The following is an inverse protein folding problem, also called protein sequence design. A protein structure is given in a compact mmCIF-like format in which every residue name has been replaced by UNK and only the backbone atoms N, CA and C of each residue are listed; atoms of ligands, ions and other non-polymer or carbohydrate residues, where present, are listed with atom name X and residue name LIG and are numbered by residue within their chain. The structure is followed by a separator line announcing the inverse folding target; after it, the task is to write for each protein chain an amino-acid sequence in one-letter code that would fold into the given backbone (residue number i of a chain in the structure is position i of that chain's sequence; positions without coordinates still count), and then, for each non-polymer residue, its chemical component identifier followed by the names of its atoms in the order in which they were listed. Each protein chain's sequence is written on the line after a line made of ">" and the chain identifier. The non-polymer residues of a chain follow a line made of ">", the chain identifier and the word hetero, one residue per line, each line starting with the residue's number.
data_IF_529541963419
#
_entry.id   IF_529541963419
#
_cell.length_a   1.000
_cell.length_b   1.000
_cell.length_c   1.000
_cell.angle_alpha   90.00
_cell.angle_beta   90.00
_cell.angle_gamma   90.00
#
_symmetry.space_group_name_H-M   'P 1'
#
loop_
_entity.id
_entity.type
_entity.pdbx_description
1 polymer ?
#
# COMPACT_ATOMS: atom_id res chain seq x y z
N UNK A 1 9.12 -10.39 -20.73
CA UNK A 1 9.34 -10.46 -19.95
C UNK A 1 8.09 -11.60 -19.20
N UNK A 2 8.61 -11.87 -17.59
CA UNK A 2 7.64 -12.96 -17.10
C UNK A 2 6.33 -12.70 -17.11
N UNK A 3 5.78 -11.67 -17.27
CA UNK A 3 4.02 -11.30 -17.13
C UNK A 3 3.59 -11.77 -18.55
N UNK A 4 4.49 -11.49 -19.59
CA UNK A 4 4.13 -11.99 -21.05
C UNK A 4 4.08 -13.47 -21.51
N UNK A 5 4.91 -14.21 -20.43
CA UNK A 5 5.06 -15.50 -20.44
C UNK A 5 3.98 -16.48 -19.88
N UNK A 6 3.69 -15.79 -18.67
CA UNK A 6 3.30 -16.99 -17.28
C UNK A 6 1.76 -16.45 -17.36
N UNK A 7 1.26 -15.32 -17.96
CA UNK A 7 -0.15 -15.21 -17.53
C UNK A 7 -0.63 -14.28 -19.19
N UNK A 8 -0.14 -14.45 -19.99
CA UNK A 8 -0.40 -14.62 -21.40
C UNK A 8 -0.94 -12.77 -21.60
N UNK A 9 -0.62 -11.73 -20.76
CA UNK A 9 -0.78 -10.56 -20.31
C UNK A 9 0.13 -10.27 -21.97
N UNK A 10 0.26 -8.97 -22.69
CA UNK A 10 0.48 -8.12 -23.52
C UNK A 10 1.29 -7.24 -22.46
N UNK A 11 2.00 -6.55 -22.95
CA UNK A 11 3.55 -5.71 -22.08
C UNK A 11 1.85 -4.28 -22.39
N UNK A 12 1.61 -3.90 -23.55
CA UNK A 12 0.35 -2.90 -23.24
C UNK A 12 -0.92 -3.00 -22.17
N UNK A 13 -1.20 -4.52 -22.00
CA UNK A 13 -2.38 -4.53 -20.84
C UNK A 13 -1.62 -4.11 -19.64
N UNK A 14 -0.82 -5.26 -19.24
CA UNK A 14 0.04 -4.54 -18.10
C UNK A 14 0.63 -3.31 -17.89
N UNK A 15 0.91 -2.25 -18.86
CA UNK A 15 0.97 -0.98 -18.76
C UNK A 15 -0.69 -0.13 -18.20
N UNK A 16 -1.42 -0.70 -19.41
CA UNK A 16 -2.29 0.43 -19.04
C UNK A 16 -2.71 -0.02 -17.53
N UNK A 17 -2.85 -1.48 -16.95
CA UNK A 17 -3.38 -1.72 -15.57
C UNK A 17 -2.33 -0.96 -14.30
N UNK A 18 -1.20 -0.38 -14.50
CA UNK A 18 -0.48 0.71 -14.05
C UNK A 18 -0.72 2.12 -14.49
N UNK A 19 -1.37 2.26 -15.34
CA UNK A 19 -1.99 3.63 -15.96
C UNK A 19 -2.92 4.03 -15.30
N UNK A 20 -3.88 2.82 -14.99
CA UNK A 20 -5.33 3.10 -14.44
C UNK A 20 -5.09 3.24 -12.99
N UNK A 21 -4.14 2.26 -12.29
CA UNK A 21 -3.93 2.54 -10.97
C UNK A 21 -3.20 3.74 -10.29
N UNK A 22 -2.63 4.38 -11.11
CA UNK A 22 -1.95 5.84 -11.23
C UNK A 22 -3.16 6.95 -11.18
N UNK A 23 -4.23 6.54 -12.41
CA UNK A 23 -5.31 7.33 -12.43
C UNK A 23 -6.33 7.45 -11.22
N UNK A 24 -6.15 6.40 -11.02
CA UNK A 24 -7.04 5.84 -9.55
C UNK A 24 -6.71 6.54 -8.02
N UNK A 25 -4.98 6.72 -8.07
CA UNK A 25 -4.25 7.17 -7.09
C UNK A 25 -4.72 8.89 -6.70
N UNK A 26 -3.91 9.56 -8.59
CA UNK A 26 -4.65 10.93 -8.55
C UNK A 26 -5.74 11.25 -8.20
N UNK A 27 -7.29 10.41 -8.65
CA UNK A 27 -8.09 10.95 -8.28
C UNK A 27 -8.74 10.86 -6.57
N UNK A 28 -8.37 9.76 -6.19
CA UNK A 28 -8.26 9.86 -4.78
C UNK A 28 -7.25 10.91 -3.69
N UNK A 29 -6.24 11.03 -4.25
CA UNK A 29 -5.45 12.56 -3.41
C UNK A 29 -5.72 13.60 -3.78
N UNK A 30 -6.96 14.01 -4.93
CA UNK A 30 -7.43 15.45 -5.11
C UNK A 30 -8.47 15.64 -4.38
N UNK A 31 -9.34 14.28 -4.04
CA UNK A 31 -10.65 14.67 -3.69
C UNK A 31 -10.48 13.89 -2.18
N UNK A 32 -10.27 13.08 -1.25
CA UNK A 32 -10.24 12.90 -0.40
C UNK A 32 -8.62 13.12 0.77
N UNK A 33 -7.86 13.73 0.30
CA UNK A 33 -6.98 13.96 1.14
C UNK A 33 -7.25 15.03 1.65
N UNK A 34 -8.49 16.01 1.50
CA UNK A 34 -9.28 17.04 1.87
C UNK A 34 -9.85 16.14 3.29
N UNK A 35 -10.29 15.18 3.23
CA UNK A 35 -11.34 14.32 4.25
C UNK A 35 -10.48 13.99 5.55
N UNK A 36 -8.69 13.35 5.07
CA UNK A 36 -8.27 13.21 6.04
C UNK A 36 -7.76 13.99 7.39
N UNK A 37 -7.21 15.80 6.70
CA UNK A 37 -6.79 16.57 6.85
C UNK A 37 -8.03 17.34 8.35
N UNK A 38 -9.12 17.46 7.84
CA UNK A 38 -10.45 17.30 8.65
C UNK A 38 -10.90 16.61 10.15
N UNK A 39 -10.12 15.37 9.99
CA UNK A 39 -10.61 14.28 11.06
C UNK A 39 -9.30 14.20 12.13
N UNK A 40 -10.37 13.74 13.38
CA UNK A 40 -9.12 13.56 14.52
C UNK A 40 -8.18 12.65 14.18
N UNK A 41 -6.90 12.15 14.75
CA UNK A 41 -5.93 11.43 14.91
C UNK A 41 -6.78 9.59 15.34
N UNK A 42 -7.55 9.54 15.72
CA UNK A 42 -8.13 8.20 15.55
C UNK A 42 -8.58 7.78 14.50
N UNK A 43 -9.58 8.72 13.30
CA UNK A 43 -9.50 8.76 12.00
C UNK A 43 -8.44 7.94 11.56
N UNK A 44 -7.29 8.74 11.48
CA UNK A 44 -6.50 8.45 10.50
C UNK A 44 -5.60 6.83 10.80
N UNK A 45 -5.85 6.39 12.52
CA UNK A 45 -5.38 5.37 12.32
C UNK A 45 -6.23 4.34 12.01
N UNK A 46 -7.68 4.46 11.94
CA UNK A 46 -8.68 3.62 11.38
C UNK A 46 -8.63 3.37 9.79
N UNK A 47 -8.57 4.48 8.88
CA UNK A 47 -7.80 4.51 7.81
C UNK A 47 -6.43 3.52 7.31
N UNK A 48 -5.40 3.69 8.09
CA UNK A 48 -4.49 2.93 7.86
C UNK A 48 -4.53 1.60 7.73
N UNK A 49 -5.47 1.23 9.12
CA UNK A 49 -5.23 -0.14 9.46
C UNK A 49 -6.64 -0.52 8.56
N UNK A 50 -7.39 -0.13 8.31
CA UNK A 50 -8.13 -0.89 6.52
C UNK A 50 -7.93 -0.96 5.92
N UNK A 51 -6.88 0.31 5.07
CA UNK A 51 -6.08 0.26 3.98
C UNK A 51 -5.31 -1.24 4.11
N UNK A 52 -4.43 -1.62 4.89
CA UNK A 52 -3.84 -2.28 5.05
C UNK A 52 -4.23 -3.76 4.86
N UNK A 53 -5.77 -3.54 5.09
CA UNK A 53 -6.54 -4.99 5.50
C UNK A 53 -7.15 -4.88 3.57
N UNK A 54 -7.51 -3.98 3.16
CA UNK A 54 -8.07 -4.12 2.13
C UNK A 54 -6.70 -4.42 1.02
N UNK A 55 -5.18 -3.68 1.26
CA UNK A 55 -4.29 -4.22 0.50
C UNK A 55 -3.94 -5.46 0.19
N UNK A 56 -4.31 -6.09 1.37
CA UNK A 56 -4.09 -7.84 2.28
C UNK A 56 -5.23 -8.50 0.86
N UNK A 57 -6.30 -7.78 0.86
CA UNK A 57 -7.36 -8.39 0.29
C UNK A 57 -7.34 -8.29 -0.99
N UNK A 58 -7.01 -7.05 -1.41
CA UNK A 58 -6.61 -7.10 -3.29
C UNK A 58 -5.95 -7.57 -3.81
N UNK A 59 -4.29 -7.37 -3.30
CA UNK A 59 -2.97 -8.47 -3.41
C UNK A 59 -3.76 -9.79 -3.54
N UNK A 60 -3.88 -10.53 -2.44
CA UNK A 60 -4.65 -11.88 -2.24
C UNK A 60 -5.78 -12.10 -3.71
N UNK A 61 -6.87 -11.08 -3.69
CA UNK A 61 -7.16 -11.52 -4.94
C UNK A 61 -6.75 -11.45 -6.28
N UNK A 62 -5.49 -10.43 -6.65
CA UNK A 62 -5.05 -10.62 -8.11
C UNK A 62 -4.31 -12.28 -8.08
N UNK A 63 -4.22 -12.99 -7.22
CA UNK A 63 -3.03 -14.33 -7.60
C UNK A 63 -4.35 -15.53 -8.05
N UNK A 64 -5.49 -14.99 -7.74
CA UNK A 64 -6.72 -15.93 -7.92
C UNK A 64 -7.10 -15.63 -9.36
N UNK A 65 -6.89 -14.22 -9.95
CA UNK A 65 -7.41 -13.56 -10.94
C UNK A 65 -6.96 -14.07 -12.19
N UNK A 66 -7.58 -14.97 -13.36
CA UNK A 66 -7.08 -15.04 -14.91
C UNK A 66 -7.17 -14.24 -16.00
N UNK A 67 -7.89 -13.18 -15.80
CA UNK A 67 -8.64 -12.12 -16.79
C UNK A 67 -8.38 -10.70 -16.44
N UNK A 68 -7.82 -10.36 -17.53
CA UNK A 68 -7.72 -9.07 -17.65
C UNK A 68 -8.13 -7.84 -17.20
N UNK A 69 -9.53 -7.76 -17.36
CA UNK A 69 -10.70 -6.98 -16.92
C UNK A 69 -10.42 -6.51 -15.87
N UNK A 70 -10.54 -7.99 -14.54
CA UNK A 70 -10.33 -7.85 -13.50
C UNK A 70 -9.45 -7.49 -12.60
N UNK A 71 -8.20 -7.55 -13.25
CA UNK A 71 -7.03 -6.98 -13.06
C UNK A 71 -6.86 -5.44 -13.30
N UNK A 72 -7.47 -5.13 -14.06
CA UNK A 72 -7.63 -3.32 -14.17
C UNK A 72 -8.44 -3.04 -13.29
N UNK A 73 -9.60 -3.45 -12.83
CA UNK A 73 -10.61 -3.03 -11.91
C UNK A 73 -9.79 -2.92 -10.46
N UNK A 74 -9.16 -4.39 -10.28
CA UNK A 74 -8.15 -4.13 -8.74
C UNK A 74 -7.08 -3.38 -8.78
N UNK A 75 -6.64 -3.09 -9.74
CA UNK A 75 -5.38 -1.92 -9.88
C UNK A 75 -5.90 -0.62 -9.67
N UNK A 76 -7.68 -0.23 -10.50
CA UNK A 76 -7.99 1.03 -10.02
C UNK A 76 -8.16 0.86 -8.71
N UNK A 77 -8.73 -0.50 -7.50
CA UNK A 77 -8.83 0.05 -6.62
C UNK A 77 -7.80 -0.01 -5.47
N UNK A 78 -6.77 -0.39 -5.97
CA UNK A 78 -5.39 -0.62 -5.49
C UNK A 78 -4.96 0.93 -5.45
N UNK A 79 -5.36 1.72 -6.45
CA UNK A 79 -4.79 2.94 -6.66
C UNK A 79 -5.28 4.32 -5.75
N UNK A 80 -6.59 3.62 -5.60
CA UNK A 80 -7.25 4.63 -5.38
C UNK A 80 -7.01 4.55 -3.40
N UNK A 81 -6.73 3.40 -3.20
CA UNK A 81 -6.79 2.96 -1.60
C UNK A 81 -5.16 3.52 -1.40
N UNK A 82 -4.42 3.28 -2.47
CA UNK A 82 -2.61 4.05 -2.01
C UNK A 82 -3.15 5.74 -1.98
N UNK A 83 -4.33 6.30 -2.94
CA UNK A 83 -4.17 7.50 -2.66
C UNK A 83 -4.73 8.23 -1.25
N UNK A 84 -5.14 7.44 -1.18
CA UNK A 84 -5.76 7.73 0.47
C UNK A 84 -5.11 7.73 1.41
N UNK A 85 -4.30 6.21 1.43
CA UNK A 85 -3.44 5.95 2.84
C UNK A 85 -1.85 6.48 3.06
N UNK A 86 -1.52 7.23 1.58
CA UNK A 86 -0.21 7.97 1.39
C UNK A 86 -0.37 9.46 2.15
N UNK A 87 -1.12 10.30 2.17
CA UNK A 87 -1.47 11.17 2.78
C UNK A 87 -1.91 10.86 4.17
N UNK A 88 -2.98 9.88 4.48
CA UNK A 88 -3.01 9.30 6.00
C UNK A 88 -1.89 9.26 6.61
N UNK A 89 -0.62 8.15 6.39
CA UNK A 89 0.67 8.51 6.52
C UNK A 89 1.57 9.52 6.69
N UNK A 90 1.37 10.19 5.49
CA UNK A 90 2.41 11.27 5.77
C UNK A 90 1.81 12.13 7.02
N UNK A 91 0.62 12.34 6.97
CA UNK A 91 0.12 13.46 8.33
C UNK A 91 0.42 12.89 9.33
N UNK A 92 -0.15 11.18 9.52
CA UNK A 92 0.06 10.88 10.82
C UNK A 92 1.67 11.14 11.32
N UNK A 93 2.27 10.49 10.63
CA UNK A 93 3.85 10.50 11.17
C UNK A 93 4.57 11.96 10.76
N UNK A 94 3.89 12.99 10.61
CA UNK A 94 4.00 14.63 10.54
C UNK A 94 3.77 14.90 12.03
N UNK A 95 2.53 13.99 12.35
CA UNK A 95 2.33 14.80 14.06
C UNK A 95 2.94 13.74 14.73
N UNK A 96 3.83 13.19 14.76
CA UNK A 96 4.74 12.36 15.50
C UNK A 96 6.11 13.25 15.61
N UNK A 97 6.53 14.15 14.92
CA UNK A 97 7.76 14.37 14.36
C UNK A 97 7.78 15.67 15.33
N UNK A 98 8.65 15.85 15.94
CA UNK A 98 8.94 17.14 16.48
C UNK A 98 9.50 18.26 15.33
N UNK A 99 8.78 19.06 15.44
CA UNK A 99 8.68 20.32 14.29
C UNK A 99 10.76 20.66 14.28
N UNK A 100 11.38 20.69 15.34
CA UNK A 100 12.65 21.04 15.39
C UNK A 100 13.51 19.53 14.67
N UNK A 101 12.73 18.84 14.38
CA UNK A 101 13.92 17.53 13.60
C UNK A 101 12.67 17.17 12.51
N UNK A 102 12.07 17.84 11.78
CA UNK A 102 11.19 17.70 10.89
C UNK A 102 11.87 17.02 9.22
N UNK A 103 13.21 18.02 9.28
CA UNK A 103 13.89 17.66 7.80
C UNK A 103 14.80 16.56 7.83
N UNK A 104 15.21 16.07 9.06
CA UNK A 104 16.11 14.98 9.01
C UNK A 104 15.36 13.62 9.73
N UNK A 105 14.14 13.52 9.97
CA UNK A 105 13.63 12.09 9.91
C UNK A 105 12.67 11.94 8.49
N UNK A 106 12.47 13.19 7.94
CA UNK A 106 12.09 13.20 6.88
C UNK A 106 12.94 12.37 5.58
N UNK A 107 13.97 13.35 5.64
CA UNK A 107 15.61 12.62 4.87
C UNK A 107 15.30 11.35 5.07
N UNK A 108 15.55 10.53 6.86
CA UNK A 108 15.64 9.46 7.21
C UNK A 108 14.50 8.46 6.31
N UNK A 109 13.36 8.75 6.61
CA UNK A 109 12.36 7.62 6.20
C UNK A 109 12.31 8.11 4.75
N UNK A 110 12.53 8.90 4.18
CA UNK A 110 12.50 8.98 2.65
C UNK A 110 13.95 8.20 2.01
N UNK A 111 14.87 7.97 2.80
CA UNK A 111 15.70 7.09 2.31
C UNK A 111 15.05 5.47 2.78
N UNK A 112 14.81 5.43 3.66
CA UNK A 112 14.34 3.71 3.95
C UNK A 112 12.92 3.34 2.97
N UNK A 113 12.90 4.32 2.28
CA UNK A 113 11.43 4.59 1.47
C UNK A 113 12.29 4.15 0.20
N UNK A 114 12.90 4.51 -0.24
CA UNK A 114 13.86 4.77 -2.14
C UNK A 114 14.62 3.46 -1.66
N UNK A 115 15.06 2.91 -0.20
CA UNK A 115 15.73 1.54 -0.16
C UNK A 115 14.58 0.31 -0.68
N UNK A 116 13.67 0.41 0.30
CA UNK A 116 12.29 -0.59 -0.05
C UNK A 116 11.74 -0.55 -1.20
N UNK A 117 11.66 0.65 -2.04
CA UNK A 117 11.70 0.43 -3.39
C UNK A 117 12.36 -0.26 -4.46
N UNK A 118 13.23 0.18 -4.07
CA UNK A 118 14.60 -0.33 -4.47
C UNK A 118 14.65 -2.27 -4.43
N UNK A 119 14.55 -2.56 -3.37
CA UNK A 119 15.12 -4.23 -2.94
C UNK A 119 13.32 -4.74 -2.85
N UNK A 120 12.17 -4.25 -3.06
CA UNK A 120 11.11 -4.84 -2.88
C UNK A 120 11.05 -5.56 -4.57
N UNK A 121 10.77 -4.63 -5.76
CA UNK A 121 10.88 -5.85 -7.04
C UNK A 121 11.74 -6.63 -7.31
N UNK A 122 13.69 -6.63 -6.88
CA UNK A 122 14.12 -7.87 -6.79
C UNK A 122 13.67 -9.01 -5.93
N UNK A 123 13.53 -8.79 -4.77
CA UNK A 123 12.74 -9.88 -3.68
C UNK A 123 11.55 -10.30 -4.52
N UNK A 124 10.71 -9.53 -4.66
CA UNK A 124 9.57 -10.27 -5.70
C UNK A 124 9.73 -10.94 -7.27
N UNK A 125 10.69 -10.62 -7.69
CA UNK A 125 11.53 -11.54 -9.18
C UNK A 125 11.69 -12.57 -8.31
N UNK A 126 12.57 -12.31 -7.36
CA UNK A 126 13.67 -13.49 -7.02
C UNK A 126 12.54 -15.18 -6.52
N UNK A 127 11.76 -14.80 -5.73
CA UNK A 127 10.63 -15.39 -5.53
C UNK A 127 9.54 -15.89 -6.62
N UNK A 128 8.82 -14.86 -7.50
CA UNK A 128 8.38 -15.44 -8.97
C UNK A 128 9.51 -16.50 -9.69
N UNK A 129 11.00 -16.66 -9.73
CA UNK A 129 11.75 -17.26 -10.13
C UNK A 129 12.02 -18.71 -9.48
N UNK A 130 12.06 -18.58 -8.14
CA UNK A 130 12.47 -19.69 -7.33
C UNK A 130 11.19 -20.36 -6.96
N UNK A 131 10.18 -19.70 -7.38
CA UNK A 131 8.67 -20.42 -6.96
C UNK A 131 7.75 -21.16 -8.19
N UNK A 132 8.47 -20.74 -9.37
CA UNK A 132 7.68 -21.25 -11.26
C UNK A 132 6.76 -20.52 -11.14
N UNK A 133 6.12 -19.15 -10.27
CA UNK A 133 4.96 -18.33 -10.39
C UNK A 133 4.73 -17.28 -9.98
N UNK A 134 4.42 -16.42 -10.59
CA UNK A 134 3.67 -15.28 -10.13
C UNK A 134 2.72 -14.93 -8.71
N UNK A 135 1.94 -16.10 -8.92
CA UNK A 135 1.13 -16.02 -7.46
C UNK A 135 1.88 -15.89 -6.16
N UNK A 136 2.87 -16.76 -5.89
CA UNK A 136 3.72 -16.91 -4.89
C UNK A 136 4.00 -15.49 -4.97
N UNK A 137 4.15 -14.47 -5.41
CA UNK A 137 5.02 -13.18 -4.75
C UNK A 137 3.82 -12.45 -4.05
N UNK A 138 2.32 -12.94 -4.80
CA UNK A 138 1.39 -12.14 -4.22
C UNK A 138 1.05 -12.28 -3.27
N UNK A 139 1.43 -14.19 -2.73
CA UNK A 139 0.69 -14.59 -1.16
C UNK A 139 2.18 -14.09 -0.63
N UNK A 140 3.21 -13.59 -0.79
CA UNK A 140 4.14 -13.32 0.43
C UNK A 140 3.76 -11.74 0.28
N UNK A 141 3.05 -10.87 -0.66
CA UNK A 141 3.47 -9.61 -0.61
C UNK A 141 1.90 -9.41 0.63
N UNK A 142 0.73 -9.92 0.16
CA UNK A 142 -0.56 -10.08 0.63
C UNK A 142 0.05 -10.68 2.51
N UNK A 143 0.70 -11.74 2.48
CA UNK A 143 1.28 -12.03 4.21
C UNK A 143 1.79 -10.65 4.81
N UNK A 144 2.97 -9.72 4.03
CA UNK A 144 4.04 -8.35 4.73
C UNK A 144 2.50 -7.50 4.55
N UNK A 145 1.69 -7.53 4.29
CA UNK A 145 0.07 -6.46 4.31
C UNK A 145 -0.71 -6.80 5.53
N UNK A 146 -0.69 -8.20 5.29
CA UNK A 146 -1.60 -8.48 6.74
C UNK A 146 -0.72 -8.35 8.39
N UNK A 147 0.53 -8.69 8.18
CA UNK A 147 1.54 -8.68 9.13
C UNK A 147 1.56 -7.26 9.41
N UNK A 148 1.50 -5.99 8.77
CA UNK A 148 1.63 -4.60 8.60
C UNK A 148 0.04 -4.42 9.47
N UNK A 149 -1.04 -4.69 8.89
CA UNK A 149 -2.62 -4.60 9.61
C UNK A 149 -2.52 -5.02 10.99
N UNK A 150 -1.63 -6.25 11.44
CA UNK A 150 -1.88 -6.47 12.67
C UNK A 150 -1.84 -5.85 13.36
N UNK A 151 0.25 -5.29 13.18
CA UNK A 151 1.07 -4.56 14.02
C UNK A 151 0.23 -3.06 13.96
N UNK A 152 -0.52 -2.49 13.12
CA UNK A 152 -0.96 -1.58 13.40
C UNK A 152 -1.97 -1.54 14.32
N UNK A 153 -2.79 -2.56 13.83
CA UNK A 153 -4.04 -2.83 15.18
C UNK A 153 -3.82 -3.00 16.29
N UNK A 154 -2.80 -3.56 16.61
CA UNK A 154 -2.35 -4.15 18.02
C UNK A 154 -2.17 -2.52 18.73
N UNK A 155 -0.95 -1.78 17.33
CA UNK A 155 -0.38 -0.27 18.24
C UNK A 155 -1.59 0.62 18.43
N UNK A 156 -2.54 0.60 17.93
CA UNK A 156 -3.83 1.55 17.90
C UNK A 156 -4.91 0.97 19.05
N UNK A 157 -4.86 -0.15 19.11
CA UNK A 157 -5.28 -0.61 20.74
C UNK A 157 -4.64 0.06 21.73
N UNK A 158 -3.39 0.14 21.70
CA UNK A 158 -2.11 -0.05 22.95
C UNK A 158 -2.36 1.82 22.93
N UNK A 159 -2.27 2.34 21.71
CA UNK A 159 -2.60 3.91 21.85
C UNK A 159 -3.78 4.31 22.61
N UNK A 160 -5.05 4.13 21.83
CA UNK A 160 -6.47 4.58 22.94
C UNK A 160 -6.66 4.03 24.17
N UNK A 161 -6.13 3.27 24.67
CA UNK A 161 -5.63 2.51 25.95
C UNK A 161 -5.13 4.27 26.87
N UNK A 162 -3.36 4.27 26.48
CA UNK A 162 -3.23 5.77 27.38
C UNK A 162 -4.05 6.95 26.98
N UNK A 163 -4.61 7.07 25.83
CA UNK A 163 -5.71 8.54 25.62
C UNK A 163 -6.61 8.81 26.80
N UNK A 164 -7.06 7.60 27.41
CA UNK A 164 -8.07 7.48 27.83
C UNK A 164 -7.93 7.58 29.38
N UNK A 165 -7.04 7.67 29.89
CA UNK A 165 -6.00 7.51 31.49
C UNK A 165 -5.65 8.67 31.32
N UNK A 166 -4.90 9.41 30.33
CA UNK A 166 -4.31 10.74 30.70
C UNK A 166 -5.52 12.18 30.40
#
# INVERSE_FOLDING_TARGET
>A
TYATKVVGVTTIEYTAAIAIGGIGCAISMLFLSKMIDKNSNGFMYTVIFVGFILFTLFIFGLSLVNNIIVVWIVAAFIGLMYGILLPAWNTFMAGHIDPSEQEETWGVFNSVQGFGSMIGPLFGGLIAQFSNGLNNTFYVSALIFLLLAIFYGIYFIKSRKHQKYS
#
